data_IF_424677735925
#
_entry.id   IF_424677735925
#
_cell.length_a   1.000
_cell.length_b   1.000
_cell.length_c   1.000
_cell.angle_alpha   90.00
_cell.angle_beta   90.00
_cell.angle_gamma   90.00
#
_symmetry.space_group_name_H-M   'P 1'
#
loop_
_entity.id
_entity.type
_entity.pdbx_description
1 polymer ?
#
# COMPACT_ATOMS: atom_id res chain seq x y z
N UNK A 1 -7.05 13.11 24.91
CA UNK A 1 -5.87 12.39 24.49
C UNK A 1 -7.37 11.06 24.35
N UNK A 2 -7.00 10.64 23.10
CA UNK A 2 -8.19 9.38 22.35
C UNK A 2 -7.11 8.84 21.31
N UNK A 3 -6.30 7.86 21.61
CA UNK A 3 -5.69 6.85 21.03
C UNK A 3 -6.59 6.44 20.65
N UNK A 4 -7.02 6.51 19.20
CA UNK A 4 -8.01 5.33 18.37
C UNK A 4 -7.04 4.47 17.60
N UNK A 5 -6.95 3.62 18.32
CA UNK A 5 -6.13 2.39 17.79
C UNK A 5 -7.36 1.68 16.75
N UNK A 6 -7.57 1.97 15.70
CA UNK A 6 -8.34 1.67 14.47
C UNK A 6 -8.20 0.28 14.81
N UNK A 7 -9.30 -0.35 14.74
CA UNK A 7 -9.58 -1.73 14.74
C UNK A 7 -8.66 -2.39 13.49
N UNK A 8 -7.59 -3.07 13.66
CA UNK A 8 -6.82 -3.49 12.75
C UNK A 8 -7.90 -4.36 11.79
N UNK A 9 -7.75 -4.03 10.40
CA UNK A 9 -8.62 -4.68 9.11
C UNK A 9 -7.70 -5.67 9.03
N UNK A 10 -8.32 -7.17 9.04
CA UNK A 10 -7.24 -8.31 8.40
C UNK A 10 -6.92 -7.86 6.86
N UNK A 11 -7.38 -7.24 6.32
CA UNK A 11 -6.82 -6.56 5.12
C UNK A 11 -5.19 -5.65 5.42
N UNK A 12 -5.54 -5.04 6.36
CA UNK A 12 -4.06 -3.91 6.71
C UNK A 12 -2.73 -4.71 6.13
N UNK A 13 -2.40 -5.86 6.90
CA UNK A 13 -0.85 -6.78 6.07
C UNK A 13 -0.81 -6.82 4.88
N UNK A 14 -1.82 -7.06 4.30
CA UNK A 14 -1.68 -6.60 2.37
C UNK A 14 -1.51 -5.79 2.18
N UNK A 15 -2.57 -4.69 2.59
CA UNK A 15 -2.03 -2.97 2.19
C UNK A 15 -0.96 -2.43 2.51
N UNK A 16 0.03 -3.32 4.29
CA UNK A 16 1.63 -2.31 4.25
C UNK A 16 2.18 -2.78 3.43
N UNK A 17 1.76 -4.21 2.49
CA UNK A 17 2.86 -4.77 1.65
C UNK A 17 2.99 -4.26 0.36
N UNK A 18 1.60 -3.90 -0.16
CA UNK A 18 1.64 -3.04 -1.20
C UNK A 18 2.27 -1.70 -1.04
N UNK A 19 1.95 -0.80 0.22
CA UNK A 19 1.56 0.32 -0.16
C UNK A 19 3.66 0.79 0.24
N UNK A 20 4.20 -0.61 0.54
CA UNK A 20 5.50 -0.77 0.36
C UNK A 20 6.30 -0.79 -0.78
N UNK A 21 5.42 -1.99 -1.79
CA UNK A 21 5.74 -1.63 -3.18
C UNK A 21 5.59 -0.53 -4.16
N UNK A 22 4.54 0.60 -3.92
CA UNK A 22 4.62 1.73 -4.15
C UNK A 22 5.69 2.55 -3.75
N UNK A 23 5.94 2.32 -2.22
CA UNK A 23 6.67 3.20 -2.41
C UNK A 23 8.34 3.36 -2.05
N UNK A 24 8.63 1.94 -2.85
CA UNK A 24 9.84 1.36 -3.63
C UNK A 24 9.75 1.66 -4.65
N UNK A 25 8.41 1.99 -5.46
CA UNK A 25 8.57 2.47 -7.14
C UNK A 25 9.03 4.11 -6.88
N UNK A 26 10.22 4.63 -7.58
CA UNK A 26 10.34 5.71 -7.82
C UNK A 26 9.41 7.04 -9.08
N UNK A 27 9.14 5.81 -9.83
CA UNK A 27 8.26 6.85 -10.52
C UNK A 27 6.77 6.60 -10.14
N UNK A 28 6.11 6.15 -8.93
CA UNK A 28 5.29 6.09 -8.54
C UNK A 28 4.11 4.21 -9.24
N UNK A 29 3.06 4.14 -8.87
CA UNK A 29 2.26 2.74 -9.11
C UNK A 29 1.17 3.48 -10.26
N UNK A 30 1.17 2.48 -10.92
CA UNK A 30 0.19 2.52 -12.17
C UNK A 30 -0.39 1.59 -12.25
N UNK A 31 -2.18 1.67 -11.93
CA UNK A 31 -2.83 0.44 -11.97
C UNK A 31 -3.41 -0.19 -13.03
N UNK A 32 -4.04 -1.52 -13.28
CA UNK A 32 -3.59 -2.10 -14.25
C UNK A 32 -2.39 -2.93 -14.82
N UNK A 33 -1.32 -1.95 -15.57
CA UNK A 33 -0.45 -2.40 -16.23
C UNK A 33 1.18 -2.99 -15.24
N UNK A 34 1.20 -2.56 -14.18
CA UNK A 34 1.81 -2.59 -12.91
C UNK A 34 1.15 -3.62 -11.74
N UNK A 35 -0.09 -4.08 -11.92
CA UNK A 35 -0.50 -4.78 -10.80
C UNK A 35 -0.23 -6.00 -11.09
N UNK A 36 0.05 -6.76 -12.23
CA UNK A 36 0.35 -8.33 -12.67
C UNK A 36 2.08 -7.89 -11.93
N UNK A 37 2.88 -7.26 -12.09
CA UNK A 37 4.11 -7.07 -11.41
C UNK A 37 3.96 -6.99 -9.87
N UNK A 38 3.46 -6.27 -9.22
CA UNK A 38 2.64 -6.35 -8.01
C UNK A 38 1.88 -7.72 -7.39
N UNK A 39 1.44 -8.53 -7.95
CA UNK A 39 0.69 -9.37 -7.49
C UNK A 39 1.88 -10.59 -7.35
N UNK A 40 2.93 -10.51 -8.46
CA UNK A 40 3.88 -11.32 -8.74
C UNK A 40 4.68 -11.40 -7.85
N UNK A 41 5.23 -10.60 -7.16
CA UNK A 41 6.25 -10.43 -5.87
C UNK A 41 5.23 -10.19 -4.33
N UNK A 42 4.23 -10.21 -4.67
CA UNK A 42 3.42 -10.48 -3.02
C UNK A 42 3.13 -11.69 -3.30
N UNK A 43 2.62 -12.97 -3.96
CA UNK A 43 2.59 -13.94 -4.51
C UNK A 43 0.72 -14.07 -4.12
N UNK A 44 0.28 -12.97 -4.87
CA UNK A 44 -1.52 -12.83 -4.73
C UNK A 44 -2.13 -12.46 -5.95
N UNK A 45 -2.85 -12.96 -5.90
CA UNK A 45 -3.97 -12.54 -7.55
C UNK A 45 -3.83 -11.16 -7.48
N UNK A 46 -3.79 -11.14 -9.09
CA UNK A 46 -4.03 -9.66 -9.82
C UNK A 46 -5.09 -9.02 -9.42
N UNK A 47 -6.23 -9.21 -9.41
CA UNK A 47 -7.54 -9.01 -8.77
C UNK A 47 -7.71 -8.38 -6.93
N UNK A 48 -6.67 -9.22 -6.87
CA UNK A 48 -6.76 -8.48 -5.42
C UNK A 48 -5.58 -6.88 -5.33
N UNK A 49 -5.12 -7.34 -5.65
CA UNK A 49 -4.03 -6.10 -6.03
C UNK A 49 -4.85 -4.48 -6.16
N UNK A 50 -5.91 -5.12 -7.43
CA UNK A 50 -6.89 -4.16 -7.62
C UNK A 50 -7.78 -3.45 -6.55
N UNK A 51 -8.30 -4.45 -5.82
CA UNK A 51 -8.72 -4.62 -4.48
C UNK A 51 -8.02 -3.33 -3.41
N UNK A 52 -6.65 -3.93 -3.37
CA UNK A 52 -6.05 -3.61 -2.57
C UNK A 52 -5.68 -1.96 -2.83
N UNK A 53 -5.78 -1.67 -4.28
CA UNK A 53 -5.38 -0.30 -4.68
C UNK A 53 -6.59 0.47 -4.41
N UNK A 54 -8.18 -0.01 -4.99
CA UNK A 54 -9.02 0.50 -4.24
C UNK A 54 -9.24 1.03 -3.20
N UNK A 55 -9.22 -0.29 -2.08
CA UNK A 55 -9.19 0.37 -0.44
C UNK A 55 -7.80 1.34 -0.20
N UNK A 56 -6.70 1.29 -0.96
CA UNK A 56 -5.85 2.32 -0.44
C UNK A 56 -6.10 3.59 -0.76
N UNK A 57 -6.72 3.75 -2.10
CA UNK A 57 -7.28 5.20 -2.22
C UNK A 57 -8.56 5.57 -1.56
N UNK A 58 -9.20 4.79 -1.55
CA UNK A 58 -10.63 5.56 -1.18
C UNK A 58 -10.49 5.41 0.75
N UNK A 59 -9.41 4.87 1.64
CA UNK A 59 -8.85 5.08 2.59
C UNK A 59 -7.57 6.74 2.74
N UNK A 60 -7.32 7.31 1.36
CA UNK A 60 -6.71 8.29 1.38
C UNK A 60 -5.32 8.04 1.88
N UNK A 61 -4.94 6.49 1.43
CA UNK A 61 -2.99 6.18 1.92
C UNK A 61 -2.44 6.56 0.77
N UNK A 62 -3.07 6.80 -0.67
CA UNK A 62 -2.48 7.24 -1.83
C UNK A 62 -2.80 8.52 -2.15
N UNK A 63 -2.00 9.29 -2.97
CA UNK A 63 -2.21 10.17 -4.11
C UNK A 63 -1.41 10.66 -5.18
N UNK A 64 -2.45 11.42 -6.09
CA UNK A 64 -2.04 10.98 -7.55
C UNK A 64 -0.51 11.91 -7.57
N UNK A 65 0.18 11.63 -8.21
CA UNK A 65 1.16 12.65 -9.15
C UNK A 65 1.31 12.98 -10.85
N UNK A 66 0.80 14.02 -10.38
CA UNK A 66 0.66 14.83 -11.83
C UNK A 66 1.94 14.53 -12.42
N UNK A 67 2.22 13.78 -13.41
CA UNK A 67 2.96 14.40 -14.43
C UNK A 67 3.13 14.79 -16.03
N UNK A 68 3.74 15.30 -16.67
CA UNK A 68 3.33 15.98 -17.82
C UNK A 68 3.09 14.91 -18.90
N UNK A 69 2.40 13.39 -18.76
CA UNK A 69 1.80 12.87 -19.59
C UNK A 69 0.50 12.55 -18.74
N UNK A 70 -0.77 12.08 -19.96
CA UNK A 70 -1.91 11.42 -19.56
C UNK A 70 -2.24 10.55 -18.75
N UNK A 71 -1.43 9.50 -18.21
CA UNK A 71 -2.01 8.39 -17.03
C UNK A 71 -1.24 8.99 -15.77
N UNK A 72 -2.15 8.61 -15.00
CA UNK A 72 -2.22 9.40 -13.51
C UNK A 72 -1.74 7.83 -12.85
N UNK A 73 -0.69 8.39 -12.34
CA UNK A 73 0.43 7.62 -11.46
C UNK A 73 0.04 8.09 -9.87
N UNK A 74 0.28 7.02 -9.06
CA UNK A 74 0.25 7.00 -7.54
C UNK A 74 1.01 6.50 -7.05
N UNK A 75 1.72 8.02 -6.04
CA UNK A 75 2.69 7.49 -4.76
C UNK A 75 1.65 7.43 -3.07
N UNK A 76 2.62 6.99 -2.37
CA UNK A 76 2.01 7.18 -1.08
C UNK A 76 1.88 8.32 -0.77
N UNK A 77 0.99 8.77 0.47
CA UNK A 77 -0.07 9.62 0.85
C UNK A 77 0.80 9.39 2.25
N UNK A 78 1.47 11.06 3.27
CA UNK A 78 1.04 10.68 4.53
C UNK A 78 0.46 9.90 5.48
N UNK A 79 -0.32 9.79 5.02
CA UNK A 79 -1.51 8.81 6.08
C UNK A 79 -1.07 7.33 5.46
N UNK A 80 -0.22 6.75 4.11
CA UNK A 80 -0.16 5.54 4.12
C UNK A 80 1.17 5.34 4.46
N UNK A 81 2.31 5.95 4.72
CA UNK A 81 3.84 6.67 5.35
C UNK A 81 3.44 6.26 6.59
N UNK A 82 2.74 6.83 7.69
CA UNK A 82 1.98 6.59 8.46
C UNK A 82 1.62 5.30 9.03
N UNK A 83 0.72 4.64 8.27
CA UNK A 83 0.66 3.27 8.12
C UNK A 83 1.62 2.23 8.16
N UNK A 84 2.48 2.64 7.15
CA UNK A 84 3.55 1.42 6.67
C UNK A 84 4.45 1.51 8.12
N UNK A 85 4.77 2.58 8.42
CA UNK A 85 5.73 2.89 9.87
C UNK A 85 4.66 1.98 10.75
N UNK A 86 3.88 2.44 11.20
CA UNK A 86 2.89 1.41 12.62
C UNK A 86 2.69 0.17 12.34
N UNK A 87 3.09 -0.59 11.46
CA UNK A 87 2.75 -2.00 11.03
C UNK A 87 3.95 -2.54 10.43
N UNK A 88 4.89 -1.70 9.67
CA UNK A 88 5.88 -2.19 8.57
C UNK A 88 6.75 -2.75 9.47
N UNK A 89 7.13 -2.75 11.47
CA UNK A 89 7.72 -2.94 12.39
C UNK A 89 7.42 -4.41 13.05
N UNK A 90 6.45 -4.52 12.60
CA UNK A 90 5.58 -5.70 13.54
C UNK A 90 6.19 -7.37 12.63
N UNK A 91 7.14 -7.02 11.49
CA UNK A 91 7.22 -8.23 10.67
C UNK A 91 8.13 -9.04 10.99
N UNK A 92 9.18 -8.39 12.08
CA UNK A 92 10.46 -9.29 12.42
C UNK A 92 10.62 -9.45 14.23
N UNK A 93 9.28 -9.61 14.65
CA UNK A 93 9.63 -9.72 16.39
C UNK A 93 8.86 -10.63 16.53
N UNK A 94 8.62 -11.97 16.17
CA UNK A 94 8.00 -13.23 16.56
C UNK A 94 8.71 -13.77 16.02
N UNK A 95 9.82 -14.21 16.76
CA UNK A 95 10.58 -15.73 16.98
C UNK A 95 11.26 -15.90 18.19
N UNK A 96 11.23 -16.16 18.87
CA UNK A 96 12.35 -15.59 20.62
C UNK A 96 11.74 -15.93 21.74
N UNK A 97 10.71 -17.15 22.13
CA UNK A 97 10.80 -18.12 23.28
C UNK A 97 11.55 -18.84 23.15
#
# INVERSE_FOLDING_TARGET
MSEHTQPTSPLDPFLVQFLMQVQAGKAGYQPGPEASAVASRLDIPRAFVDALFTSARTRGLLKPLYGRGAKIRWTISPAGEDLVRQHGVQGIRNSGD
#
